data_IF_509111287121
#
_entry.id   IF_509111287121
#
_cell.length_a   1.000
_cell.length_b   1.000
_cell.length_c   1.000
_cell.angle_alpha   90.00
_cell.angle_beta   90.00
_cell.angle_gamma   90.00
#
_symmetry.space_group_name_H-M   'P 1'
#
loop_
_entity.id
_entity.type
_entity.pdbx_description
1 polymer ?
#
# COMPACT_ATOMS: atom_id res chain seq x y z
N UNK A 1 20.77 3.75 6.43
CA UNK A 1 19.37 3.15 6.39
C UNK A 1 18.05 3.38 7.25
N UNK A 2 16.91 4.00 7.40
CA UNK A 2 16.11 3.80 8.57
C UNK A 2 15.67 2.70 8.70
N UNK A 3 15.99 1.57 9.82
CA UNK A 3 15.08 0.59 10.52
C UNK A 3 13.71 1.28 10.93
N UNK A 4 12.73 0.09 10.38
CA UNK A 4 11.05 0.65 10.50
C UNK A 4 10.76 -0.35 11.54
N UNK A 5 10.30 -0.17 12.70
CA UNK A 5 9.46 -0.95 13.72
C UNK A 5 7.99 -0.59 13.90
N UNK A 6 7.90 -2.27 13.47
CA UNK A 6 6.42 -2.44 13.18
C UNK A 6 6.07 -3.04 14.32
N UNK A 7 5.27 -2.82 15.25
CA UNK A 7 4.84 -3.32 16.69
C UNK A 7 3.39 -3.83 16.12
N UNK A 8 3.08 -5.13 16.76
CA UNK A 8 1.64 -5.95 16.42
C UNK A 8 0.27 -4.79 16.61
N UNK A 9 -0.49 -4.87 16.66
CA UNK A 9 -1.44 -4.23 16.81
C UNK A 9 -1.60 -2.67 15.91
N UNK A 10 -0.63 -2.50 14.85
CA UNK A 10 -0.08 -1.35 14.61
C UNK A 10 -1.31 -1.03 13.19
N UNK A 11 -1.87 -0.10 12.99
CA UNK A 11 -2.49 0.16 11.48
C UNK A 11 -1.60 1.16 10.78
N UNK A 12 -1.17 0.60 9.33
CA UNK A 12 -0.18 1.44 8.42
C UNK A 12 -0.70 1.74 7.37
N UNK A 13 -0.67 3.07 6.83
CA UNK A 13 -0.68 3.24 5.35
C UNK A 13 0.52 2.99 4.68
N UNK A 14 0.03 2.69 3.75
CA UNK A 14 1.26 2.08 2.74
C UNK A 14 0.77 3.35 1.17
N UNK A 15 1.71 3.42 0.69
CA UNK A 15 1.55 3.82 -0.77
C UNK A 15 3.10 3.66 -1.54
N UNK A 16 2.54 3.46 -3.22
CA UNK A 16 3.66 3.47 -3.68
C UNK A 16 3.36 4.44 -4.79
N UNK A 17 4.05 4.74 -6.01
CA UNK A 17 4.14 5.48 -6.94
C UNK A 17 5.09 5.02 -8.24
N UNK A 18 4.35 4.95 -9.42
CA UNK A 18 4.96 4.62 -10.76
C UNK A 18 6.20 5.30 -10.92
N UNK A 19 7.36 4.67 -11.46
CA UNK A 19 8.38 5.61 -12.24
C UNK A 19 7.72 6.82 -13.68
N UNK A 20 7.06 5.72 -14.55
CA UNK A 20 6.70 6.16 -15.54
C UNK A 20 5.19 5.41 -15.67
N UNK A 21 4.70 6.06 -16.89
CA UNK A 21 3.50 5.59 -16.66
C UNK A 21 1.97 5.70 -16.13
N UNK A 22 0.89 5.52 -16.44
CA UNK A 22 -0.36 5.71 -15.22
C UNK A 22 -0.68 4.26 -15.78
N UNK A 23 -0.61 2.79 -15.30
CA UNK A 23 -1.40 1.94 -15.95
C UNK A 23 -2.53 1.32 -14.77
N UNK A 24 -3.05 2.29 -13.69
CA UNK A 24 -3.74 1.99 -12.85
C UNK A 24 -4.78 2.87 -13.15
N UNK A 25 -5.32 3.07 -14.58
CA UNK A 25 -6.59 3.54 -14.73
C UNK A 25 -7.69 2.92 -14.47
N UNK A 26 -8.93 3.61 -14.23
CA UNK A 26 -10.25 3.32 -14.03
C UNK A 26 -10.77 2.62 -15.08
N UNK A 27 -10.50 1.31 -15.37
CA UNK A 27 -10.55 0.20 -16.40
C UNK A 27 -10.95 -1.02 -16.13
N UNK A 28 -11.86 -1.84 -16.68
CA UNK A 28 -12.45 -2.73 -15.91
C UNK A 28 -10.97 -4.38 -16.31
N UNK A 29 -10.52 -3.66 -17.33
CA UNK A 29 -8.61 -4.74 -17.43
C UNK A 29 -7.72 -4.44 -16.88
N UNK A 30 -7.53 -3.39 -15.93
CA UNK A 30 -6.61 -2.79 -15.66
C UNK A 30 -6.99 -3.11 -13.16
N UNK A 31 -8.02 -3.10 -13.26
CA UNK A 31 -9.11 -2.97 -12.52
C UNK A 31 -8.86 -4.47 -11.47
N UNK A 32 -9.50 -5.46 -12.96
CA UNK A 32 -9.22 -6.94 -12.75
C UNK A 32 -7.69 -7.68 -12.13
N UNK A 33 -7.19 -6.99 -13.47
CA UNK A 33 -5.54 -7.34 -12.82
C UNK A 33 -4.78 -6.39 -11.41
N UNK A 34 -5.25 -5.48 -10.86
CA UNK A 34 -4.40 -5.01 -9.69
C UNK A 34 -5.63 -5.85 -8.72
N UNK A 35 -7.13 -5.77 -8.72
CA UNK A 35 -7.69 -6.64 -7.69
C UNK A 35 -7.53 -8.03 -7.41
N UNK A 36 -6.75 -8.96 -8.91
CA UNK A 36 -6.71 -10.70 -8.80
C UNK A 36 -5.33 -10.71 -7.82
N UNK A 37 -4.42 -9.52 -8.62
CA UNK A 37 -3.18 -9.58 -7.63
C UNK A 37 -3.37 -9.47 -5.78
N UNK A 38 -4.02 -8.68 -5.82
CA UNK A 38 -4.46 -8.38 -4.00
C UNK A 38 -5.06 -9.30 -3.67
N UNK A 39 -5.84 -9.96 -4.32
CA UNK A 39 -6.71 -11.15 -3.94
C UNK A 39 -5.71 -12.29 -3.30
N UNK A 40 -4.83 -12.35 -4.34
CA UNK A 40 -3.45 -13.75 -4.60
C UNK A 40 -2.63 -13.17 -3.04
N UNK A 41 -2.31 -11.90 -3.10
CA UNK A 41 -1.41 -11.35 -2.15
C UNK A 41 -2.19 -11.56 -0.45
N UNK A 42 -3.38 -11.25 -0.24
CA UNK A 42 -3.76 -11.69 1.11
C UNK A 42 -4.02 -13.39 0.94
N UNK A 43 -4.43 -13.64 0.39
CA UNK A 43 -4.19 -15.38 0.62
C UNK A 43 -3.44 -16.20 0.92
N UNK A 44 -1.88 -15.55 0.60
CA UNK A 44 -0.77 -15.67 0.41
C UNK A 44 0.00 -15.57 1.97
N UNK A 45 -0.64 -14.50 2.26
CA UNK A 45 -0.14 -13.86 3.77
C UNK A 45 -1.77 -13.45 4.30
N UNK A 46 -2.42 -14.63 5.03
CA UNK A 46 -3.49 -14.70 5.93
C UNK A 46 -3.51 -13.91 7.33
N UNK A 47 -1.74 -13.85 7.82
CA UNK A 47 -1.76 -12.69 8.95
C UNK A 47 -2.18 -11.26 8.84
N UNK A 48 -2.66 -11.09 7.51
CA UNK A 48 -3.03 -9.46 6.60
C UNK A 48 -4.45 -8.93 6.47
N UNK A 49 -4.80 -7.52 7.04
CA UNK A 49 -6.00 -7.09 7.24
C UNK A 49 -6.11 -6.49 6.46
N UNK A 50 -6.57 -6.65 5.08
CA UNK A 50 -6.95 -5.27 4.54
C UNK A 50 -8.16 -4.48 4.72
N UNK A 51 -7.48 -3.27 5.31
CA UNK A 51 -9.18 -2.00 5.86
C UNK A 51 -9.44 -1.25 4.24
N UNK A 52 -8.32 -0.62 3.54
CA UNK A 52 -9.18 0.10 2.84
C UNK A 52 -7.95 0.44 1.67
N UNK A 53 -8.07 0.69 0.44
CA UNK A 53 -7.24 0.54 -0.64
C UNK A 53 -8.02 1.39 -1.65
N UNK A 54 -7.13 2.48 -2.51
CA UNK A 54 -7.54 3.13 -3.67
C UNK A 54 -6.16 2.84 -4.45
N UNK A 55 -6.18 2.35 -5.14
CA UNK A 55 -5.66 1.86 -6.80
C UNK A 55 -5.76 3.99 -7.66
N UNK A 56 -4.62 4.60 -7.89
CA UNK A 56 -4.46 5.99 -8.69
C UNK A 56 -3.80 5.60 -9.80
N UNK A 57 -3.98 6.70 -11.04
CA UNK A 57 -3.52 6.06 -12.40
C UNK A 57 -1.87 6.39 -12.07
N UNK A 58 -1.20 6.92 -11.08
CA UNK A 58 0.10 7.12 -10.74
C UNK A 58 0.68 6.20 -9.98
N UNK A 59 -0.35 5.34 -9.22
CA UNK A 59 -0.02 4.69 -8.10
C UNK A 59 -0.85 3.89 -7.16
N UNK A 60 -0.83 3.59 -5.90
CA UNK A 60 -1.60 3.04 -5.24
C UNK A 60 -1.48 3.41 -3.53
N UNK A 61 -2.51 3.21 -3.08
CA UNK A 61 -2.86 3.53 -1.31
C UNK A 61 -3.41 2.54 -0.56
N UNK A 62 -3.06 2.20 0.44
CA UNK A 62 -3.56 0.82 1.43
C UNK A 62 -3.61 1.42 2.91
N UNK A 63 -4.75 0.78 3.73
CA UNK A 63 -4.55 0.94 4.97
C UNK A 63 -4.83 -0.60 5.38
N UNK A 64 -3.75 -0.95 5.94
CA UNK A 64 -3.49 -2.30 6.65
C UNK A 64 -3.17 -2.27 7.88
N UNK A 65 -3.71 -3.68 8.60
CA UNK A 65 -3.41 -4.03 9.95
C UNK A 65 -3.07 -5.79 9.94
N UNK A 66 -2.69 -6.11 11.26
CA UNK A 66 -2.63 -7.29 11.17
C UNK A 66 -1.13 -7.68 11.85
N UNK A 67 -0.66 -8.71 11.09
CA UNK A 67 0.95 -9.75 11.59
C UNK A 67 2.20 -8.20 11.01
N UNK A 68 2.84 -8.16 11.95
CA UNK A 68 3.92 -7.13 11.15
C UNK A 68 4.78 -8.25 10.44
N UNK A 69 4.92 -9.10 10.96
CA UNK A 69 6.45 -9.82 10.14
C UNK A 69 5.92 -10.70 8.59
N UNK A 70 4.73 -10.35 8.33
CA UNK A 70 4.29 -10.51 7.41
C UNK A 70 4.17 -9.25 6.10
N UNK A 71 3.99 -8.05 6.51
CA UNK A 71 4.38 -7.06 5.86
C UNK A 71 5.11 -6.55 4.32
N UNK A 72 6.49 -7.25 5.09
CA UNK A 72 7.22 -7.06 4.10
C UNK A 72 6.66 -7.67 2.74
N UNK A 73 6.74 -9.56 3.58
CA UNK A 73 6.37 -10.36 2.05
C UNK A 73 5.06 -10.31 1.45
N UNK A 74 4.02 -9.43 2.45
CA UNK A 74 2.68 -8.90 0.97
C UNK A 74 3.23 -8.15 0.53
N UNK A 75 3.93 -7.31 1.22
CA UNK A 75 4.54 -5.68 0.08
C UNK A 75 5.10 -6.12 -1.23
N UNK A 76 5.97 -6.94 -1.04
CA UNK A 76 7.25 -7.15 -1.68
C UNK A 76 6.13 -8.68 -2.94
N UNK A 77 5.44 -9.09 -2.22
CA UNK A 77 4.34 -10.26 -2.99
C UNK A 77 3.79 -9.38 -4.22
N UNK A 78 2.42 -8.45 -3.65
CA UNK A 78 1.92 -7.83 -3.88
C UNK A 78 2.30 -6.35 -5.44
N UNK A 79 2.98 -6.12 -4.71
CA UNK A 79 4.18 -5.13 -5.44
C UNK A 79 5.59 -5.74 -6.63
N UNK A 80 5.73 -6.91 -6.45
CA UNK A 80 6.29 -7.74 -7.55
C UNK A 80 5.39 -8.44 -8.64
N UNK A 81 4.40 -8.69 -7.66
CA UNK A 81 3.20 -9.75 -9.29
C UNK A 81 2.89 -8.39 -9.90
N UNK A 82 2.04 -7.50 -9.48
CA UNK A 82 1.73 -6.11 -9.91
C UNK A 82 2.29 -5.54 -11.10
N UNK A 83 3.71 -5.65 -10.31
CA UNK A 83 4.25 -4.69 -11.51
C UNK A 83 4.74 -6.23 -12.75
N UNK A 84 4.94 -7.11 -12.32
CA UNK A 84 5.26 -7.91 -13.43
C UNK A 84 4.18 -7.83 -14.90
N UNK A 85 2.74 -7.99 -14.05
CA UNK A 85 1.40 -8.09 -14.59
C UNK A 85 1.05 -7.07 -15.51
N UNK A 86 1.41 -5.49 -15.17
CA UNK A 86 1.54 -4.49 -15.81
C UNK A 86 2.73 -4.35 -16.90
N UNK A 87 4.18 -4.62 -16.42
CA UNK A 87 4.89 -4.98 -17.73
C UNK A 87 4.50 -5.46 -18.51
N UNK A 88 3.82 -6.85 -18.66
CA UNK A 88 3.64 -7.71 -19.68
C UNK A 88 2.19 -6.28 -20.74
N UNK A 89 1.38 -6.16 -19.63
CA UNK A 89 0.49 -5.39 -20.41
C UNK A 89 0.94 -4.25 -21.22
N UNK A 90 1.70 -3.85 -20.62
CA UNK A 90 3.06 -2.42 -21.17
C UNK A 90 3.67 -3.13 -22.19
N UNK A 91 4.44 -4.04 -22.24
CA UNK A 91 5.16 -4.79 -23.27
C UNK A 91 6.40 -4.10 -22.57
N UNK A 92 6.82 -4.10 -21.65
CA UNK A 92 8.01 -3.65 -20.68
C UNK A 92 8.97 -4.56 -20.44
N UNK A 93 10.34 -5.33 -20.68
CA UNK A 93 10.77 -5.73 -20.17
C UNK A 93 11.93 -5.44 -18.94
N UNK A 94 12.95 -4.53 -19.20
CA UNK A 94 13.35 -4.38 -18.09
C UNK A 94 13.18 -3.07 -17.47
N UNK A 95 12.21 -2.17 -17.71
CA UNK A 95 12.37 -0.89 -17.31
C UNK A 95 11.66 -1.05 -15.91
N UNK A 96 12.28 -0.33 -14.58
CA UNK A 96 11.69 -0.34 -13.35
C UNK A 96 9.70 0.06 -13.51
N UNK A 97 9.33 -0.06 -12.94
CA UNK A 97 7.94 0.22 -13.43
C UNK A 97 7.09 1.35 -11.96
N UNK A 98 7.78 1.11 -10.78
CA UNK A 98 8.00 1.96 -9.36
C UNK A 98 8.88 2.93 -8.89
N UNK A 99 8.69 3.93 -9.08
CA UNK A 99 9.67 4.70 -8.64
C UNK A 99 10.58 4.58 -7.94
N UNK A 100 10.33 4.03 -6.68
CA UNK A 100 10.76 3.27 -5.51
C UNK A 100 10.65 2.75 -4.87
N UNK A 101 10.91 2.27 -3.53
CA UNK A 101 10.46 1.05 -2.50
C UNK A 101 8.77 1.69 -2.24
N UNK A 102 8.21 0.96 -1.27
CA UNK A 102 6.86 1.51 -1.10
C UNK A 102 7.01 2.51 0.54
N UNK A 103 6.03 3.65 0.69
CA UNK A 103 6.28 4.76 2.03
C UNK A 103 5.40 3.37 2.50
N UNK A 104 5.36 3.45 4.17
CA UNK A 104 4.97 2.84 5.28
C UNK A 104 4.65 4.28 5.81
N UNK A 105 3.73 4.64 6.59
CA UNK A 105 3.33 5.28 7.36
C UNK A 105 2.57 4.78 8.92
N UNK A 106 2.88 4.60 9.89
CA UNK A 106 2.25 4.53 11.18
C UNK A 106 1.05 5.04 11.52
N UNK A 107 -0.20 4.73 11.61
CA UNK A 107 -1.09 5.53 12.32
C UNK A 107 -1.51 5.25 13.74
N UNK A 108 -0.90 6.44 14.18
CA UNK A 108 -1.12 6.30 15.59
C UNK A 108 -2.05 6.36 16.75
N UNK A 109 -3.06 6.88 16.18
CA UNK A 109 -4.47 7.04 16.79
C UNK A 109 -5.27 6.96 15.92
N UNK A 110 -7.05 6.86 16.10
CA UNK A 110 -8.27 6.59 15.25
C UNK A 110 -8.33 7.89 14.82
N UNK A 111 -7.82 8.81 15.09
CA UNK A 111 -8.00 10.65 14.51
C UNK A 111 -7.11 10.14 13.69
N UNK A 112 -6.13 10.09 13.36
CA UNK A 112 -5.44 9.04 12.27
C UNK A 112 -5.18 8.69 11.26
N UNK A 113 -5.96 7.36 11.60
CA UNK A 113 -6.72 6.74 10.97
C UNK A 113 -7.63 7.13 10.40
N UNK A 114 -8.70 7.90 11.13
CA UNK A 114 -9.32 8.77 9.76
C UNK A 114 -8.95 9.65 8.87
N UNK A 115 -8.42 10.53 9.62
CA UNK A 115 -7.28 11.16 8.37
C UNK A 115 -7.13 10.62 7.09
N UNK A 116 -6.34 9.50 7.33
CA UNK A 116 -5.60 9.14 6.19
C UNK A 116 -6.54 7.98 5.95
N UNK A 117 -7.84 7.36 5.67
CA UNK A 117 -8.91 7.13 4.83
C UNK A 117 -10.03 8.71 4.38
N UNK A 118 -9.82 9.00 4.97
CA UNK A 118 -10.55 10.44 3.95
C UNK A 118 -9.34 10.98 3.11
N UNK A 119 -8.21 11.15 3.31
CA UNK A 119 -6.99 11.58 2.44
C UNK A 119 -7.13 10.36 0.73
N UNK A 120 -6.98 8.83 1.38
CA UNK A 120 -7.42 8.47 -0.15
C UNK A 120 -8.08 8.32 -0.68
N UNK A 121 -9.36 8.95 -0.31
CA UNK A 121 -10.85 8.59 -1.13
C UNK A 121 -11.13 9.88 -1.53
N UNK A 122 -10.33 11.07 -1.06
CA UNK A 122 -10.70 12.38 -1.47
C UNK A 122 -9.48 12.33 -2.71
N UNK A 123 -8.63 12.06 -2.46
CA UNK A 123 -7.54 12.19 -3.59
C UNK A 123 -7.91 11.94 -5.25
N UNK A 124 -8.20 10.85 -5.82
CA UNK A 124 -8.92 10.40 -6.76
C UNK A 124 -9.68 11.88 -7.05
N UNK A 125 -11.02 12.21 -6.33
CA UNK A 125 -11.79 13.80 -6.61
C UNK A 125 -10.50 15.16 -7.01
N UNK A 126 -9.81 15.10 -5.84
CA UNK A 126 -8.82 16.55 -6.13
C UNK A 126 -8.13 16.20 -7.17
N UNK A 127 -7.80 15.22 -7.95
CA UNK A 127 -7.05 14.94 -9.01
C UNK A 127 -7.49 15.07 -9.98
N UNK A 128 -8.91 14.99 -10.46
CA UNK A 128 -10.08 14.91 -11.41
C UNK A 128 -10.20 13.78 -11.91
N UNK A 129 -9.71 12.53 -11.05
CA UNK A 129 -9.42 11.35 -12.04
C UNK A 129 -11.05 10.66 -11.71
N UNK A 130 -12.21 11.20 -10.62
CA UNK A 130 -13.38 10.84 -11.12
C UNK A 130 -14.26 11.85 -10.54
N UNK A 131 -15.53 11.84 -10.91
CA UNK A 131 -16.36 13.02 -10.46
C UNK A 131 -17.22 12.73 -9.25
N UNK A 132 -16.97 11.39 -8.69
CA UNK A 132 -17.55 11.29 -7.77
C UNK A 132 -16.95 10.02 -7.21
N UNK A 133 -17.51 9.49 -5.60
CA UNK A 133 -16.17 8.53 -5.46
C UNK A 133 -17.45 7.37 -5.70
N UNK A 134 -18.66 7.55 -5.78
CA UNK A 134 -19.01 6.30 -6.21
C UNK A 134 -18.59 5.80 -7.61
N UNK A 135 -18.36 6.68 -8.71
CA UNK A 135 -18.06 6.30 -9.85
C UNK A 135 -17.01 6.01 -10.05
N UNK A 136 -15.92 5.78 -8.93
CA UNK A 136 -14.82 5.23 -9.15
C UNK A 136 -14.60 3.70 -9.29
N UNK A 137 -15.87 3.41 -9.09
CA UNK A 137 -15.41 1.59 -9.22
C UNK A 137 -14.74 0.69 -8.10
N UNK A 138 -14.43 0.09 -8.78
CA UNK A 138 -13.57 -1.23 -7.88
C UNK A 138 -12.00 -0.40 -6.97
N UNK A 139 -11.49 0.51 -8.34
CA UNK A 139 -10.59 0.95 -7.87
C UNK A 139 -10.39 1.61 -6.99
N UNK A 140 -11.49 1.65 -5.89
CA UNK A 140 -11.39 1.88 -4.56
C UNK A 140 -12.43 0.75 -3.34
N UNK A 141 -12.09 0.88 -2.51
CA UNK A 141 -12.71 -0.17 -1.45
C UNK A 141 -14.02 0.87 -0.87
N UNK A 142 -14.38 2.21 -1.80
CA UNK A 142 -15.37 2.77 -1.11
C UNK A 142 -16.57 2.17 -1.40
N UNK A 143 -17.12 1.12 -2.21
CA UNK A 143 -18.38 0.88 -2.38
C UNK A 143 -18.47 -0.27 -1.06
N UNK A 144 -17.00 -0.90 -0.91
CA UNK A 144 -17.27 -2.32 0.35
C UNK A 144 -16.99 -1.27 1.53
N UNK A 145 -16.68 0.01 1.33
CA UNK A 145 -16.20 0.58 3.01
C UNK A 145 -18.16 1.03 3.49
N UNK A 146 -18.87 1.33 2.43
CA UNK A 146 -20.29 1.11 2.62
C UNK A 146 -21.48 0.10 3.06
N UNK A 147 -21.09 -1.20 2.04
CA UNK A 147 -21.26 -2.65 2.37
C UNK A 147 -21.15 -2.84 4.21
N UNK A 148 -20.00 -3.09 4.40
CA UNK A 148 -19.11 -3.39 5.54
C UNK A 148 -19.86 -2.78 6.63
N UNK A 149 -21.08 -1.86 6.66
CA UNK A 149 -22.32 -1.49 7.99
C UNK A 149 -22.96 -2.53 7.71
N UNK A 150 -23.41 -2.78 6.92
CA UNK A 150 -24.86 -3.70 6.72
C UNK A 150 -24.26 -5.31 7.25
N UNK A 151 -22.95 -5.54 7.17
CA UNK A 151 -22.34 -6.90 7.79
C UNK A 151 -22.02 -6.83 9.19
N UNK A 152 -22.50 -7.76 9.76
CA UNK A 152 -22.21 -8.20 11.36
C UNK A 152 -20.49 -8.16 11.25
N UNK A 153 -20.05 -8.97 11.06
CA UNK A 153 -18.59 -9.42 11.30
C UNK A 153 -17.43 -7.96 10.18
N UNK A 154 -18.37 -7.25 9.26
CA UNK A 154 -17.74 -6.07 8.77
C UNK A 154 -16.84 -6.45 7.83
N UNK A 155 -16.81 -7.52 7.74
CA UNK A 155 -15.95 -8.48 6.19
C UNK A 155 -17.10 -8.02 5.03
N UNK A 156 -15.96 -7.73 3.67
CA UNK A 156 -17.16 -7.66 2.59
C UNK A 156 -16.11 -8.41 1.73
N UNK A 157 -16.30 -9.28 1.04
CA UNK A 157 -16.18 -10.19 0.09
C UNK A 157 -16.72 -10.03 -1.23
N UNK A 158 -15.42 -9.89 -2.43
CA UNK A 158 -15.77 -10.38 -3.54
C UNK A 158 -15.27 -11.12 -4.46
N UNK A 159 -15.86 -12.19 -5.05
CA UNK A 159 -14.85 -12.43 -6.03
C UNK A 159 -14.39 -12.12 -7.33
N UNK A 160 -12.96 -12.19 -7.30
CA UNK A 160 -12.42 -11.56 -8.39
C UNK A 160 -11.53 -13.17 -9.31
N UNK A 161 -11.76 -12.62 -10.62
CA UNK A 161 -10.65 -14.07 -11.86
C UNK A 161 -9.81 -14.13 -11.05
N UNK A 162 -8.75 -14.99 -11.39
CA UNK A 162 -7.41 -15.41 -10.78
C UNK A 162 -6.98 -15.17 -12.34
N UNK A 163 -6.61 -14.24 -12.28
CA UNK A 163 -5.30 -13.76 -13.41
C UNK A 163 -4.34 -13.99 -12.83
N UNK A 164 -2.86 -14.85 -13.70
CA UNK A 164 -1.81 -14.97 -13.59
C UNK A 164 -0.98 -14.58 -15.03
N UNK A 165 0.44 -14.09 -14.87
CA UNK A 165 1.03 -13.26 -15.89
C UNK A 165 1.15 -13.71 -16.97
N UNK A 166 0.88 -15.16 -17.23
CA UNK A 166 1.02 -15.73 -18.57
C UNK A 166 -0.25 -15.09 -19.54
N UNK A 167 -1.43 -14.93 -18.76
CA UNK A 167 -2.75 -15.01 -19.64
C UNK A 167 -2.91 -13.43 -19.85
N UNK A 168 -1.67 -12.54 -19.68
CA UNK A 168 -1.68 -11.08 -20.10
C UNK A 168 -1.36 -10.87 -20.96
N UNK A 169 -1.96 -10.37 -21.82
CA UNK A 169 -1.84 -9.84 -23.45
C UNK A 169 -1.13 -8.60 -23.51
N UNK A 170 0.35 -8.17 -24.66
CA UNK A 170 0.54 -6.87 -24.88
C UNK A 170 -0.70 -5.93 -25.14
N UNK A 171 -0.85 -4.58 -24.70
CA UNK A 171 -1.74 -4.10 -25.15
C UNK A 171 -1.52 -2.82 -26.12
N UNK A 172 -1.66 -2.82 -27.13
CA UNK A 172 -1.32 -2.07 -28.77
C UNK A 172 -1.50 -0.57 -27.92
N UNK A 173 -0.68 0.07 -28.32
CA UNK A 173 -0.45 1.48 -27.77
C UNK A 173 -1.97 2.35 -28.86
N UNK A 174 -1.80 2.44 -29.65
CA UNK A 174 -2.96 2.44 -30.77
C UNK A 174 -4.43 2.06 -30.91
N UNK A 175 -4.78 1.12 -29.61
CA UNK A 175 -5.84 0.55 -29.26
C UNK A 175 -7.20 1.19 -29.39
N UNK A 176 -7.86 0.58 -30.47
CA UNK A 176 -9.48 0.79 -30.26
C UNK A 176 -10.11 0.47 -29.33
N UNK A 177 -11.68 1.12 -29.12
CA UNK A 177 -12.28 0.59 -27.82
C UNK A 177 -12.92 -0.49 -28.53
N UNK A 178 -13.13 -1.23 -29.35
CA UNK A 178 -13.45 -2.19 -30.05
C UNK A 178 -12.41 -3.75 -29.12
N UNK A 179 -10.92 -3.07 -29.87
CA UNK A 179 -9.70 -4.00 -29.34
C UNK A 179 -9.90 -4.14 -28.02
N UNK A 180 -10.16 -3.21 -27.49
CA UNK A 180 -10.39 -2.68 -25.83
C UNK A 180 -11.21 -4.06 -25.38
N UNK A 181 -12.49 -4.11 -25.55
CA UNK A 181 -13.13 -5.25 -25.26
C UNK A 181 -12.98 -6.76 -25.10
N UNK A 182 -12.17 -6.31 -26.42
CA UNK A 182 -11.91 -7.72 -27.07
C UNK A 182 -10.88 -8.00 -26.20
N UNK A 183 -9.84 -7.32 -25.75
CA UNK A 183 -8.49 -7.97 -24.96
C UNK A 183 -9.12 -8.39 -23.42
N UNK A 184 -10.26 -7.28 -23.27
CA UNK A 184 -11.01 -7.64 -21.70
C UNK A 184 -11.65 -8.95 -21.94
N UNK A 185 -12.52 -9.63 -22.75
CA UNK A 185 -12.98 -10.43 -23.25
C UNK A 185 -12.23 -11.77 -23.12
N UNK A 186 -11.17 -11.55 -23.87
CA UNK A 186 -9.81 -12.94 -24.06
C UNK A 186 -9.58 -12.89 -22.81
N UNK A 187 -9.01 -11.96 -21.77
CA UNK A 187 -8.53 -12.37 -20.81
C UNK A 187 -9.37 -13.06 -19.89
N UNK A 188 -10.29 -12.91 -19.39
CA UNK A 188 -11.87 -13.27 -19.04
C UNK A 188 -12.03 -14.86 -19.69
N UNK A 189 -11.66 -15.10 -20.60
CA UNK A 189 -12.17 -16.04 -21.14
C UNK A 189 -10.86 -17.58 -20.85
N UNK A 190 -9.68 -16.76 -20.58
CA UNK A 190 -8.58 -17.51 -20.36
C UNK A 190 -8.73 -17.99 -18.61
N UNK A 191 -9.56 -17.45 -17.64
CA UNK A 191 -9.92 -16.87 -16.38
C UNK A 191 -10.68 -18.35 -15.99
N UNK A 192 -9.89 -19.68 -15.17
CA UNK A 192 -10.34 -20.92 -14.67
C UNK A 192 -11.11 -20.73 -13.27
N UNK A 193 -10.08 -20.05 -12.81
CA UNK A 193 -10.99 -20.01 -11.12
C UNK A 193 -10.75 -18.28 -10.77
N UNK A 194 -11.59 -18.16 -9.76
CA UNK A 194 -12.48 -16.83 -8.64
C UNK A 194 -11.37 -17.15 -7.78
N UNK A 195 -10.72 -16.16 -7.40
CA UNK A 195 -10.05 -15.77 -5.74
C UNK A 195 -10.93 -14.84 -5.05
N UNK A 196 -10.99 -14.95 -3.73
CA UNK A 196 -11.69 -14.00 -2.67
C UNK A 196 -11.12 -13.22 -2.48
N UNK A 197 -11.30 -11.77 -2.67
CA UNK A 197 -10.77 -10.54 -1.91
C UNK A 197 -11.67 -10.71 -0.61
N UNK A 198 -10.66 -10.43 0.29
CA UNK A 198 -11.82 -10.11 1.63
C UNK A 198 -11.06 -8.61 2.22
N UNK A 199 -12.00 -7.74 2.20
CA UNK A 199 -12.03 -6.17 2.63
C UNK A 199 -12.08 -6.10 4.30
N UNK A 200 -11.69 -5.76 5.22
CA UNK A 200 -12.47 -5.52 6.66
C UNK A 200 -12.06 -3.83 6.80
N UNK A 201 -12.94 -3.16 6.62
CA UNK A 201 -13.06 -1.61 6.48
C UNK A 201 -12.63 -0.88 8.11
N UNK A 202 -13.50 -1.92 8.96
CA UNK A 202 -13.36 -1.66 10.31
C UNK A 202 -12.15 -2.42 11.28
N UNK A 203 -11.54 -2.99 10.00
CA UNK A 203 -9.96 -4.09 10.57
C UNK A 203 -9.25 -3.85 12.10
N UNK A 204 -9.34 -2.47 11.59
CA UNK A 204 -8.47 -1.57 12.19
C UNK A 204 -8.82 -1.29 13.18
N UNK A 205 -10.04 -1.04 13.78
CA UNK A 205 -10.51 -0.95 15.52
C UNK A 205 -9.87 -1.64 15.83
N UNK A 206 -9.44 -3.15 16.04
CA UNK A 206 -8.93 -3.89 16.71
C UNK A 206 -7.61 -3.50 17.27
N UNK A 207 -6.75 -2.55 16.41
CA UNK A 207 -5.54 -2.01 16.87
C UNK A 207 -5.56 -0.91 18.70
N UNK A 208 -6.95 -0.52 18.09
CA UNK A 208 -6.91 0.67 19.32
C UNK A 208 -8.10 0.48 20.87
N UNK A 209 -7.51 0.13 21.94
CA UNK A 209 -8.50 -0.59 22.77
C UNK A 209 -10.44 0.44 22.77
N UNK A 210 -9.85 1.89 23.01
CA UNK A 210 -11.66 2.48 23.24
C UNK A 210 -12.03 2.32 21.97
N UNK A 211 -11.74 1.63 20.85
CA UNK A 211 -12.40 1.86 19.01
C UNK A 211 -13.42 0.68 19.58
N UNK A 212 -12.99 -0.43 20.24
CA UNK A 212 -13.42 -1.67 20.61
C UNK A 212 -14.56 -1.84 20.71
N UNK A 213 -15.18 -0.82 21.56
CA UNK A 213 -16.42 -0.55 21.81
C UNK A 213 -17.26 0.02 21.11
N UNK A 214 -16.45 0.64 20.48
CA UNK A 214 -17.23 1.90 19.50
C UNK A 214 -17.96 1.25 18.15
N UNK A 215 -19.32 1.88 18.02
CA UNK A 215 -20.01 0.89 17.37
C UNK A 215 -19.80 1.41 15.06
N UNK A 216 -20.11 0.70 14.44
CA UNK A 216 -19.31 0.70 13.43
C UNK A 216 -19.76 1.96 12.74
N UNK A 217 -21.18 2.44 13.07
CA UNK A 217 -22.18 3.00 12.68
C UNK A 217 -21.49 4.32 12.81
N UNK A 218 -20.83 4.48 14.12
CA UNK A 218 -20.58 5.84 14.93
C UNK A 218 -19.24 6.34 14.39
N UNK A 219 -18.62 5.16 14.02
CA UNK A 219 -17.03 5.38 13.46
C UNK A 219 -17.25 5.74 12.22
N UNK A 220 -18.61 5.69 11.46
CA UNK A 220 -18.31 5.92 10.00
C UNK A 220 -18.87 7.00 10.21
N UNK A 221 -20.27 7.83 10.54
CA UNK A 221 -20.52 8.99 10.83
C UNK A 221 -19.21 10.00 10.99
N UNK A 222 -18.19 9.71 11.96
CA UNK A 222 -17.30 10.75 12.53
C UNK A 222 -16.39 10.42 11.15
N UNK A 223 -16.15 9.46 10.20
CA UNK A 223 -15.07 9.62 8.93
C UNK A 223 -15.87 10.53 7.96
N UNK A 224 -17.46 10.50 8.07
CA UNK A 224 -18.14 11.29 6.77
C UNK A 224 -18.14 12.61 7.41
N UNK A 225 -18.28 12.91 8.65
CA UNK A 225 -18.20 14.14 9.27
C UNK A 225 -16.86 14.81 8.73
N UNK A 226 -15.63 14.18 8.99
CA UNK A 226 -14.42 14.51 8.53
C UNK A 226 -14.17 14.23 7.19
N UNK A 227 -14.88 13.62 6.18
CA UNK A 227 -15.09 13.69 4.82
C UNK A 227 -15.65 14.78 4.26
N UNK A 228 -16.80 15.08 4.61
CA UNK A 228 -17.76 16.06 3.79
C UNK A 228 -16.87 17.38 4.21
N UNK A 229 -16.51 17.96 5.74
CA UNK A 229 -15.56 19.01 5.94
C UNK A 229 -14.64 19.32 4.77
N UNK A 230 -13.98 17.91 4.44
CA UNK A 230 -12.74 18.05 4.10
C UNK A 230 -13.38 18.28 2.62
N UNK A 231 -14.68 17.75 1.96
CA UNK A 231 -14.91 18.33 0.72
C UNK A 231 -15.41 19.39 0.26
N UNK A 232 -15.88 20.02 1.55
CA UNK A 232 -16.28 21.78 1.31
C UNK A 232 -15.25 22.74 1.55
N UNK A 233 -14.32 22.25 2.20
CA UNK A 233 -12.50 22.93 2.01
C UNK A 233 -12.29 23.12 0.83
N UNK A 234 -12.21 21.73 -0.10
CA UNK A 234 -11.62 21.78 -1.03
C UNK A 234 -12.30 21.89 -2.51
N UNK A 235 -13.73 22.77 -2.24
CA UNK A 235 -15.00 22.44 -2.94
C UNK A 235 -14.24 23.47 -4.52
N UNK A 236 -13.61 24.40 -4.85
CA UNK A 236 -13.43 25.42 -5.33
C UNK A 236 -12.22 24.33 -6.33
N UNK A 237 -11.31 23.60 -5.51
CA UNK A 237 -10.06 22.92 -6.19
C UNK A 237 -11.14 21.88 -6.83
N UNK A 238 -12.04 20.72 -6.49
CA UNK A 238 -12.67 19.65 -7.00
C UNK A 238 -13.34 19.85 -7.74
N UNK A 239 -13.95 21.54 -8.18
CA UNK A 239 -14.93 21.79 -8.99
C UNK A 239 -14.03 22.42 -10.62
N UNK A 240 -13.00 22.73 -10.37
CA UNK A 240 -12.09 23.19 -11.58
C UNK A 240 -11.36 21.71 -11.56
N UNK A 241 -11.06 20.84 -11.34
CA UNK A 241 -10.73 19.65 -11.58
C UNK A 241 -11.72 18.69 -12.01
N UNK A 242 -12.71 18.65 -11.68
CA UNK A 242 -14.13 18.08 -12.37
C UNK A 242 -14.59 18.31 -13.58
N UNK A 243 -14.38 19.62 -13.93
CA UNK A 243 -14.45 20.11 -15.40
C UNK A 243 -13.50 19.20 -16.35
N UNK A 244 -12.59 18.63 -16.05
CA UNK A 244 -11.30 18.18 -16.85
C UNK A 244 -11.52 16.72 -16.70
N UNK A 245 -12.31 16.47 -15.30
CA UNK A 245 -12.64 14.99 -15.12
C UNK A 245 -13.34 13.92 -16.48
N UNK A 246 -12.30 13.14 -16.90
CA UNK A 246 -13.63 11.97 -17.53
C UNK A 246 -14.74 11.76 -17.03
N UNK A 247 -15.14 11.17 -17.55
CA UNK A 247 -16.74 11.02 -17.24
C UNK A 247 -16.91 9.14 -17.40
N UNK A 248 -16.66 8.80 -16.18
CA UNK A 248 -16.74 7.37 -15.89
C UNK A 248 -15.64 6.59 -16.43
N UNK A 249 -15.23 5.39 -17.29
CA UNK A 249 -14.06 4.76 -17.55
C UNK A 249 -13.01 5.51 -18.56
N UNK A 250 -11.87 5.16 -17.99
CA UNK A 250 -10.86 5.74 -19.17
C UNK A 250 -10.49 4.92 -19.74
N UNK A 251 -10.46 4.85 -21.39
CA UNK A 251 -9.90 4.23 -22.16
C UNK A 251 -8.44 3.67 -22.09
N UNK A 252 -8.66 2.54 -22.23
CA UNK A 252 -7.26 1.29 -22.20
C UNK A 252 -5.83 2.27 -22.42
N UNK A 253 -5.64 2.49 -23.81
CA UNK A 253 -4.72 3.55 -24.35
C UNK A 253 -3.77 4.68 -23.36
N UNK A 254 -4.54 5.01 -22.79
CA UNK A 254 -4.30 5.78 -21.03
C UNK A 254 -3.31 5.59 -20.47
N UNK A 255 -3.05 3.91 -20.34
CA UNK A 255 -1.94 2.97 -19.62
C UNK A 255 -0.45 3.82 -20.12
N UNK A 256 -0.50 4.51 -21.37
CA UNK A 256 0.65 4.54 -21.64
C UNK A 256 0.91 6.18 -21.14
N UNK A 257 0.09 6.79 -21.00
CA UNK A 257 -0.17 8.65 -20.76
C UNK A 257 1.62 8.24 -19.94
N UNK A 258 2.06 9.64 -20.25
CA UNK A 258 3.61 9.87 -19.12
C UNK A 258 3.68 10.50 -17.80
N UNK A 259 3.83 9.96 -16.71
CA UNK A 259 3.78 9.95 -15.54
C UNK A 259 4.89 10.36 -14.91
N UNK A 260 5.11 11.84 -14.22
CA UNK A 260 6.67 12.33 -13.59
C UNK A 260 6.56 12.19 -12.23
N UNK A 261 6.95 10.83 -11.20
CA UNK A 261 7.02 10.84 -10.08
C UNK A 261 7.29 12.51 -9.54
N UNK A 262 6.93 12.91 -8.32
CA UNK A 262 7.45 14.02 -7.85
C UNK A 262 8.94 13.81 -7.38
N UNK A 263 9.50 14.33 -7.22
CA UNK A 263 11.21 14.33 -6.45
C UNK A 263 10.79 14.65 -4.63
N UNK A 264 11.50 13.39 -3.93
CA UNK A 264 10.96 13.40 -2.95
C UNK A 264 11.77 14.36 -1.86
N UNK A 265 11.96 15.44 -1.25
CA UNK A 265 12.59 16.08 -0.62
C UNK A 265 13.02 15.09 0.62
N UNK A 266 14.43 14.88 1.14
CA UNK A 266 14.67 14.22 2.08
C UNK A 266 14.66 14.84 3.70
N UNK A 267 13.85 13.93 4.00
CA UNK A 267 12.90 14.07 5.18
C UNK A 267 11.58 14.47 5.33
N UNK A 268 11.06 14.14 4.08
CA UNK A 268 9.77 15.01 4.25
C UNK A 268 8.49 14.16 4.73
N UNK A 269 8.90 12.87 5.10
CA UNK A 269 7.70 11.42 5.21
C UNK A 269 8.02 11.11 6.87
N UNK A 270 6.99 11.61 7.51
CA UNK A 270 7.35 11.05 8.98
C UNK A 270 6.77 9.45 9.02
N UNK A 271 7.96 8.95 9.59
CA UNK A 271 7.50 7.56 9.73
C UNK A 271 6.06 6.93 10.87
N UNK A 272 5.73 8.12 12.07
CA UNK A 272 4.78 7.84 12.68
C UNK A 272 4.10 9.22 11.98
N UNK A 273 2.37 8.87 11.95
CA UNK A 273 1.52 10.12 12.15
C UNK A 273 0.80 9.63 13.14
N UNK A 274 0.80 11.29 13.80
CA UNK A 274 0.21 11.72 15.60
C UNK A 274 -0.43 12.93 15.12
N UNK A 275 -1.81 13.43 14.92
CA UNK A 275 -2.16 14.73 15.11
C UNK A 275 -2.44 15.25 16.45
N UNK A 276 -1.49 14.46 17.71
CA UNK A 276 -1.56 14.89 18.49
C UNK A 276 -0.19 15.17 19.38
N UNK A 277 0.31 16.36 19.02
CA UNK A 277 1.88 17.28 18.51
C UNK A 277 2.43 16.72 19.83
N UNK A 278 2.73 16.94 21.20
CA UNK A 278 2.92 16.24 22.11
C UNK A 278 3.03 14.97 22.64
N UNK A 279 2.10 14.14 21.95
CA UNK A 279 2.45 12.59 21.76
C UNK A 279 3.05 12.54 21.17
N UNK A 280 3.10 13.07 19.39
CA UNK A 280 4.02 12.79 18.14
C UNK A 280 5.54 12.76 19.11
N UNK A 281 6.18 13.78 19.85
CA UNK A 281 7.38 14.49 20.04
C UNK A 281 7.69 13.39 21.13
N UNK A 282 6.88 12.98 22.06
CA UNK A 282 7.03 11.63 23.04
C UNK A 282 7.51 10.82 22.54
N UNK A 283 6.85 9.84 21.56
CA UNK A 283 6.63 8.81 20.76
C UNK A 283 8.23 8.76 19.58
N UNK A 284 8.64 9.93 18.86
CA UNK A 284 9.48 10.11 18.77
C UNK A 284 11.25 10.05 19.26
N UNK A 285 10.77 10.26 20.87
CA UNK A 285 11.72 10.45 21.79
C UNK A 285 12.07 9.04 21.84
N UNK A 286 11.28 8.68 22.40
CA UNK A 286 11.26 6.78 22.81
C UNK A 286 11.69 6.12 21.30
N UNK A 287 11.41 6.58 20.29
CA UNK A 287 11.70 5.70 19.03
C UNK A 287 13.74 6.09 18.96
N UNK A 288 13.56 7.14 19.04
CA UNK A 288 15.02 7.69 18.97
C UNK A 288 15.73 6.62 20.03
N UNK A 289 15.36 7.06 21.05
CA UNK A 289 16.21 6.01 22.65
C UNK A 289 16.33 4.19 22.63
N UNK A 290 15.09 3.99 22.01
CA UNK A 290 14.84 2.61 21.07
C UNK A 290 16.30 2.46 20.24
N UNK A 291 16.39 3.36 19.05
CA UNK A 291 17.69 3.55 17.92
C UNK A 291 18.45 3.25 18.48
N UNK A 292 19.04 4.16 19.52
CA UNK A 292 20.44 4.09 20.47
C UNK A 292 20.73 3.05 20.91
N UNK A 293 19.58 2.38 21.67
CA UNK A 293 19.88 1.43 22.38
C UNK A 293 20.05 -0.06 21.34
N UNK A 294 19.12 -0.05 20.38
CA UNK A 294 19.92 -1.07 18.98
C UNK A 294 20.88 -1.02 18.48
N UNK A 295 21.81 0.71 18.35
CA UNK A 295 22.56 0.65 18.05
C UNK A 295 23.67 0.40 18.91
N UNK A 296 23.93 0.47 19.85
CA UNK A 296 24.90 -0.01 21.17
C UNK A 296 24.90 -1.65 21.46
N UNK A 297 23.76 -1.90 21.07
CA UNK A 297 23.65 -3.46 20.89
C UNK A 297 24.39 -3.84 19.92
N UNK A 298 24.14 -3.34 18.92
CA UNK A 298 25.08 -3.58 17.49
C UNK A 298 26.42 -3.48 17.33
N UNK A 299 26.94 -2.90 18.06
CA UNK A 299 28.56 -2.38 18.56
C UNK A 299 29.15 -3.23 19.49
N UNK A 300 27.79 -3.56 20.70
CA UNK A 300 28.61 -4.78 21.63
C UNK A 300 28.32 -6.31 20.84
N UNK A 301 27.72 -6.36 20.13
CA UNK A 301 27.65 -7.57 19.33
C UNK A 301 28.72 -7.30 18.18
N UNK A 302 28.84 -6.12 17.55
CA UNK A 302 30.81 -6.96 16.50
C UNK A 302 31.83 -6.70 17.35
N UNK A 303 31.93 -6.32 18.26
CA UNK A 303 32.97 -5.97 19.04
C UNK A 303 33.09 -7.96 19.97
N UNK A 304 32.29 -8.21 20.18
CA UNK A 304 32.32 -9.75 20.74
C UNK A 304 32.60 -10.74 19.56
N UNK A 305 33.67 -10.20 18.58
CA UNK A 305 34.75 -10.63 17.90
C UNK A 305 34.61 -12.54 18.31
N UNK A 306 34.80 -13.05 19.26
CA UNK A 306 34.86 -14.17 19.87
C UNK A 306 33.73 -14.86 20.59
N UNK A 307 32.24 -14.23 20.13
CA UNK A 307 31.11 -15.37 20.29
C UNK A 307 30.80 -15.54 21.39
N UNK A 308 31.34 -14.70 23.01
CA UNK A 308 31.07 -14.92 23.95
C UNK A 308 30.38 -14.15 24.55
N UNK A 309 30.02 -13.08 24.58
CA UNK A 309 28.90 -11.55 25.08
C UNK A 309 27.45 -12.12 24.23
N UNK A 310 26.92 -12.67 25.11
CA UNK A 310 24.90 -12.95 24.44
C UNK A 310 24.45 -11.30 24.70
N UNK A 311 24.75 -10.48 23.75
CA UNK A 311 24.03 -9.12 23.67
C UNK A 311 22.35 -9.23 23.70
N UNK A 312 21.47 -9.00 24.86
CA UNK A 312 20.03 -9.10 24.87
C UNK A 312 19.88 -7.40 23.87
N UNK A 313 19.23 -7.89 23.08
CA UNK A 313 18.78 -7.27 21.89
C UNK A 313 17.17 -6.50 22.60
N UNK A 314 16.95 -4.93 22.73
CA UNK A 314 15.73 -4.45 22.83
C UNK A 314 14.20 -5.61 22.39
N UNK A 315 12.85 -5.38 22.89
CA UNK A 315 12.28 -5.95 22.29
C UNK A 315 11.88 -5.45 21.21
N UNK A 316 11.46 -6.10 20.05
CA UNK A 316 11.49 -5.80 18.99
C UNK A 316 12.51 -5.22 18.07
N UNK A 317 13.36 -5.30 18.29
CA UNK A 317 14.55 -5.10 17.27
C UNK A 317 15.08 -6.63 16.31
N UNK A 318 15.74 -5.54 15.35
CA UNK A 318 16.51 -7.06 14.42
C UNK A 318 17.54 -7.76 15.23
N UNK A 319 17.69 -8.66 15.19
CA UNK A 319 18.77 -9.31 15.84
C UNK A 319 19.58 -10.09 14.56
N UNK A 320 21.01 -9.54 14.50
CA UNK A 320 21.58 -10.43 13.71
C UNK A 320 21.87 -11.52 13.86
N UNK A 321 21.66 -12.95 12.58
CA UNK A 321 21.30 -14.05 12.50
C UNK A 321 22.67 -15.01 12.63
N UNK A 322 23.42 -14.35 12.13
CA UNK A 322 25.47 -14.82 11.91
C UNK A 322 26.34 -13.85 12.26
N UNK A 323 27.45 -14.19 13.34
CA UNK A 323 28.08 -13.33 13.93
C UNK A 323 28.74 -12.39 12.48
N UNK A 324 29.33 -11.39 13.26
CA UNK A 324 29.88 -9.97 12.32
C UNK A 324 30.74 -11.08 11.44
N UNK A 325 30.37 -10.20 10.63
CA UNK A 325 31.17 -10.49 9.24
C UNK A 325 32.19 -9.66 9.65
N UNK A 326 33.49 -10.44 10.20
CA UNK A 326 34.90 -10.04 10.37
C UNK A 326 35.02 -9.81 9.18
N UNK A 327 35.58 -8.49 8.46
CA UNK A 327 36.20 -8.40 7.30
C UNK A 327 37.13 -9.57 7.22
N UNK A 328 36.48 -10.54 6.28
CA UNK A 328 37.39 -11.82 5.10
C UNK A 328 39.00 -10.33 4.96
N UNK A 329 39.63 -11.12 6.25
CA UNK A 329 41.20 -10.44 6.07
C UNK A 329 41.17 -11.58 4.44
N UNK A 330 41.37 -10.64 3.45
CA UNK A 330 41.85 -11.40 2.35
C UNK A 330 43.09 -12.07 2.62
N UNK A 331 42.66 -13.72 2.57
CA UNK A 331 44.43 -14.02 3.48
C UNK A 331 45.36 -13.77 2.71
N UNK A 332 46.69 -13.47 2.78
CA UNK A 332 47.21 -12.64 1.90
C UNK A 332 47.78 -13.64 0.72
N UNK A 333 47.86 -13.35 -0.47
CA UNK A 333 47.89 -13.98 -1.72
C UNK A 333 49.36 -14.59 -1.28
N UNK A 334 49.02 -16.05 -1.94
CA UNK A 334 49.93 -17.00 -2.40
C UNK A 334 50.89 -16.41 -3.46
N UNK A 335 51.72 -15.45 -2.75
CA UNK A 335 53.24 -14.81 -3.60
C UNK A 335 54.35 -14.90 -2.53
N UNK A 336 54.44 -16.23 -2.29
CA UNK A 336 55.79 -17.22 -1.34
C UNK A 336 55.42 -18.30 -1.27
N UNK A 337 55.18 -19.41 -2.61
CA UNK A 337 55.91 -20.62 -2.85
C UNK A 337 56.55 -20.32 -4.03
#
# INVERSE_FOLDING_TARGET
MKRKVRAFNTVIKVENEFARYQPLINNEYTELLALSVLARALRKCEGIVLCHYVFLPWGYKMIITGDPSQYSAFMNYFGGELAKCLKESLGLSYENIWARKFDEEILHSPLDVNKAITEIYLEPLLKGVCQSLKSYGNMSSWNMFKSALKVRDGTVTIEVGEVSQCMIDKVKRDITEVDESQIYLKLNKKIRCNIKLEVKPFGWKKCFSYTKKCGKKKMFNKFKATLSRKIKESKDEIRKKKKRAAKGRIPLKEIYKRYKPKRRKKGEREYIRCSHKKKEKKIKERYAFFCIKCDNCYKGWKESSNGQVVVEYPKGAFVPTGPPYTSLQVAPSLEEI
#
